data_IF_202323536206
#
_entry.id   IF_202323536206
#
_cell.length_a   1.000
_cell.length_b   1.000
_cell.length_c   1.000
_cell.angle_alpha   90.00
_cell.angle_beta   90.00
_cell.angle_gamma   90.00
#
_symmetry.space_group_name_H-M   'P 1'
#
loop_
_entity.id
_entity.type
_entity.pdbx_description
1 polymer ?
#
# COMPACT_ATOMS: atom_id res chain seq x y z
N UNK A 1 -13.78 28.06 1.43
CA UNK A 1 -12.61 27.56 1.13
C UNK A 1 -11.93 28.77 0.35
N UNK A 2 -10.85 29.09 1.24
CA UNK A 2 -9.70 30.07 0.73
C UNK A 2 -9.07 30.05 -0.35
N UNK A 3 -8.39 30.73 -0.81
CA UNK A 3 -7.25 30.60 -1.97
C UNK A 3 -5.67 30.23 -1.08
N UNK A 4 -5.96 30.48 -0.13
CA UNK A 4 -4.76 29.86 1.03
C UNK A 4 -5.15 28.16 1.54
N UNK A 5 -6.24 28.07 1.36
CA UNK A 5 -6.05 26.45 2.16
C UNK A 5 -6.21 25.38 0.61
N UNK A 6 -6.69 26.23 -0.23
CA UNK A 6 -6.05 25.10 -1.78
C UNK A 6 -4.60 25.20 -1.86
N UNK A 7 -3.91 25.94 -1.72
CA UNK A 7 -2.55 26.25 -2.10
C UNK A 7 -1.53 25.38 -0.65
N UNK A 8 -2.18 24.57 0.18
CA UNK A 8 -2.09 24.02 1.45
C UNK A 8 -2.06 22.68 1.07
N UNK A 9 -2.58 22.57 0.49
CA UNK A 9 -2.77 20.52 -0.04
C UNK A 9 -1.62 20.57 -0.71
N UNK A 10 -1.17 19.54 -0.69
CA UNK A 10 -0.19 18.72 -1.39
C UNK A 10 -0.56 16.94 -1.57
N UNK A 11 -0.31 16.54 -2.69
CA UNK A 11 -0.43 14.94 -2.77
C UNK A 11 0.67 14.42 -1.97
N UNK A 12 1.61 15.07 -1.28
CA UNK A 12 2.18 14.18 -0.77
C UNK A 12 1.91 13.97 0.69
N UNK A 13 0.74 14.23 1.23
CA UNK A 13 -0.05 13.99 2.35
C UNK A 13 -0.34 12.40 1.89
N UNK A 14 -0.59 11.79 0.99
CA UNK A 14 -0.84 10.05 0.53
C UNK A 14 0.10 9.76 0.20
N UNK A 15 1.64 9.96 0.14
CA UNK A 15 2.49 9.24 -0.18
C UNK A 15 3.03 8.13 1.32
N UNK A 16 3.33 7.00 1.04
CA UNK A 16 3.37 6.21 2.33
C UNK A 16 4.76 5.73 1.86
N UNK A 17 5.78 6.66 1.06
CA UNK A 17 7.30 6.48 0.82
C UNK A 17 8.04 6.66 1.61
N UNK A 18 9.14 5.45 2.49
CA UNK A 18 9.43 5.37 3.33
C UNK A 18 8.81 4.74 4.81
N UNK A 19 7.55 4.37 4.31
CA UNK A 19 6.74 3.86 5.80
C UNK A 19 6.32 2.16 5.68
N UNK A 20 6.49 1.64 6.50
CA UNK A 20 6.04 -0.01 6.47
C UNK A 20 4.83 -0.07 7.03
N UNK A 21 4.14 -1.08 5.70
CA UNK A 21 2.64 -1.32 5.89
C UNK A 21 2.66 -3.09 6.71
N UNK A 22 1.79 -3.49 7.16
CA UNK A 22 1.48 -4.74 7.72
C UNK A 22 0.41 -4.86 7.32
N UNK A 23 0.19 -5.85 6.48
CA UNK A 23 -1.61 -6.72 5.98
C UNK A 23 -1.46 -7.88 6.00
N UNK A 24 -2.90 -8.28 7.52
CA UNK A 24 -2.90 -9.19 7.51
C UNK A 24 -3.85 -9.55 6.86
N UNK A 25 -3.84 -11.09 6.07
CA UNK A 25 -4.56 -12.28 5.21
C UNK A 25 -4.34 -10.70 3.71
N UNK A 26 -3.32 -10.68 3.46
CA UNK A 26 -2.89 -9.81 2.32
C UNK A 26 -2.67 -10.73 1.05
N UNK A 27 -2.52 -11.69 1.23
CA UNK A 27 -2.07 -13.14 0.35
C UNK A 27 -3.17 -13.65 -0.91
N UNK A 28 -4.39 -12.69 -0.67
CA UNK A 28 -5.86 -13.01 -1.44
C UNK A 28 -7.05 -11.41 -1.22
N UNK A 29 -7.74 -11.50 -2.30
CA UNK A 29 -9.10 -11.23 -1.63
C UNK A 29 -8.70 -9.44 -2.31
N UNK A 30 -9.53 -9.15 -0.72
CA UNK A 30 -9.36 -7.41 -0.88
C UNK A 30 -8.14 -7.55 -0.15
N UNK A 31 -7.36 -8.41 0.69
CA UNK A 31 -6.21 -7.67 1.37
C UNK A 31 -5.45 -7.98 0.25
N UNK A 32 -5.08 -8.62 -0.47
CA UNK A 32 -4.02 -8.17 -1.64
C UNK A 32 -4.20 -7.32 -2.44
N UNK A 33 -5.46 -6.46 -3.04
CA UNK A 33 -5.87 -5.36 -3.27
C UNK A 33 -5.03 -4.34 -2.23
N UNK A 34 -5.35 -3.91 -1.26
CA UNK A 34 -5.15 -3.41 -0.45
C UNK A 34 -2.91 -3.49 -0.15
N UNK A 35 -2.67 -4.58 -0.01
CA UNK A 35 -1.68 -4.77 0.10
C UNK A 35 -1.00 -4.08 -1.35
N UNK A 36 -1.33 -4.09 -2.52
CA UNK A 36 -1.07 -3.68 -3.50
C UNK A 36 -0.92 -1.94 -3.60
N UNK A 37 -2.18 -1.57 -3.32
CA UNK A 37 -2.45 -0.52 -3.07
C UNK A 37 -1.54 0.45 -2.22
N UNK A 38 -0.96 0.21 -1.28
CA UNK A 38 -0.25 1.10 -0.31
C UNK A 38 1.26 0.60 -0.86
N UNK A 39 1.45 -0.63 -1.37
CA UNK A 39 2.82 -0.78 -1.96
C UNK A 39 3.25 0.25 -2.83
N UNK A 40 2.12 0.72 -4.27
CA UNK A 40 2.08 1.53 -5.58
C UNK A 40 2.04 3.10 -4.51
N UNK A 41 1.85 3.36 -3.75
CA UNK A 41 1.68 4.33 -2.88
C UNK A 41 3.21 4.82 -2.16
N UNK A 42 3.97 3.82 -2.09
CA UNK A 42 5.44 3.77 -1.54
C UNK A 42 5.95 3.02 -0.61
N UNK A 43 4.71 2.59 -0.09
CA UNK A 43 5.17 1.79 1.25
C UNK A 43 6.12 0.38 0.97
N UNK A 44 6.70 0.06 2.04
CA UNK A 44 7.46 -1.54 2.18
C UNK A 44 6.26 -2.24 2.69
N UNK A 45 5.96 -3.34 1.95
CA UNK A 45 4.84 -4.36 2.67
C UNK A 45 5.19 -5.64 3.18
N UNK A 46 4.42 -5.73 4.59
CA UNK A 46 4.78 -7.26 5.16
C UNK A 46 3.42 -7.80 5.26
N UNK A 47 3.50 -8.85 4.67
CA UNK A 47 2.11 -9.80 4.26
C UNK A 47 2.48 -11.20 5.28
N UNK A 48 1.71 -11.41 6.76
CA UNK A 48 1.89 -12.54 7.18
C UNK A 48 0.37 -13.37 7.18
N UNK A 49 0.47 -14.56 6.29
CA UNK A 49 -0.45 -14.90 6.04
C UNK A 49 -0.33 -16.69 6.34
N UNK A 50 -1.52 -17.26 7.12
CA UNK A 50 -1.10 -18.78 7.24
C UNK A 50 -0.94 -19.97 6.33
N UNK A 51 -1.94 -19.05 4.71
CA UNK A 51 -1.90 -20.00 3.37
C UNK A 51 -1.09 -19.14 2.74
N UNK A 52 -0.24 -20.02 1.64
CA UNK A 52 0.82 -20.01 1.10
C UNK A 52 0.01 -19.40 -0.46
N UNK A 53 0.64 -18.39 -0.97
CA UNK A 53 0.04 -17.93 -2.43
C UNK A 53 1.01 -18.02 -3.50
N UNK A 54 2.01 -18.84 -3.09
CA UNK A 54 3.15 -19.37 -4.18
C UNK A 54 3.99 -18.19 -4.48
N UNK A 55 4.08 -16.82 -3.88
CA UNK A 55 4.61 -15.45 -3.73
C UNK A 55 3.94 -14.93 -5.01
N UNK A 56 2.52 -15.21 -5.79
CA UNK A 56 2.25 -14.51 -6.43
C UNK A 56 2.02 -12.94 -5.74
N UNK A 57 1.38 -12.80 -4.98
CA UNK A 57 1.19 -11.02 -4.53
C UNK A 57 2.57 -10.75 -4.40
N UNK A 58 3.68 -11.30 -3.99
CA UNK A 58 4.84 -10.49 -4.02
C UNK A 58 5.25 -10.28 -5.44
N UNK A 59 4.90 -11.18 -6.65
CA UNK A 59 5.15 -10.98 -7.61
C UNK A 59 4.51 -9.70 -8.34
N UNK A 60 3.28 -9.44 -7.93
CA UNK A 60 2.54 -8.79 -7.92
C UNK A 60 2.73 -7.08 -7.89
N UNK A 61 2.92 -7.13 -6.20
CA UNK A 61 3.87 -5.84 -5.52
C UNK A 61 5.08 -5.22 -6.26
N UNK A 62 6.01 -6.41 -6.74
CA UNK A 62 7.52 -5.70 -6.73
C UNK A 62 7.92 -5.81 -8.77
N UNK A 63 6.56 -6.19 -9.71
CA UNK A 63 6.41 -5.56 -11.01
C UNK A 63 6.50 -4.43 -10.81
#
# INVERSE_FOLDING_TARGET
MSIESLNAFSMDFFSLKGKTAIVTGGNSGLGQAFAMALAKAGANIFIPSFVKDNGETKEMIER
#
